data_IF_754511891126
#
_entry.id   IF_754511891126
#
_cell.length_a   1.000
_cell.length_b   1.000
_cell.length_c   1.000
_cell.angle_alpha   90.00
_cell.angle_beta   90.00
_cell.angle_gamma   90.00
#
_symmetry.space_group_name_H-M   'P 1'
#
loop_
_entity.id
_entity.type
_entity.pdbx_description
1 polymer ?
#
# COMPACT_ATOMS: atom_id res chain seq x y z
N UNK A 1 14.77 -7.96 -2.89
CA UNK A 1 14.09 -7.85 -1.79
C UNK A 1 14.24 -8.65 -0.20
N UNK A 2 15.52 -8.99 -0.74
CA UNK A 2 16.10 -9.64 0.97
C UNK A 2 16.34 -8.73 2.06
N UNK A 3 17.19 -7.47 1.46
CA UNK A 3 17.19 -6.43 2.56
C UNK A 3 15.90 -5.92 3.19
N UNK A 4 15.10 -5.29 2.38
CA UNK A 4 13.46 -5.01 2.25
C UNK A 4 12.62 -5.58 2.91
N UNK A 5 12.96 -7.14 2.87
CA UNK A 5 11.91 -8.04 3.72
C UNK A 5 12.67 -7.86 5.59
N UNK A 6 13.85 -7.72 5.74
CA UNK A 6 14.76 -7.53 6.92
C UNK A 6 14.47 -7.20 7.37
N UNK A 7 14.16 -5.42 6.96
CA UNK A 7 13.71 -4.40 7.53
C UNK A 7 12.72 -4.46 8.42
N UNK A 8 11.82 -4.99 7.50
CA UNK A 8 10.07 -4.99 8.09
C UNK A 8 10.11 -6.17 9.10
N UNK A 9 10.98 -6.98 9.36
CA UNK A 9 10.71 -8.13 10.42
C UNK A 9 11.82 -7.53 11.71
N UNK A 10 12.61 -7.16 11.47
CA UNK A 10 13.26 -6.08 12.59
C UNK A 10 12.32 -4.81 12.99
N UNK A 11 11.63 -4.26 12.06
CA UNK A 11 10.67 -3.23 12.31
C UNK A 11 9.48 -3.88 13.42
N UNK A 12 8.94 -5.18 13.04
CA UNK A 12 8.06 -5.88 13.50
C UNK A 12 8.32 -6.11 14.97
N UNK A 13 9.73 -6.75 14.89
CA UNK A 13 10.06 -7.15 16.28
C UNK A 13 10.71 -5.95 17.51
N UNK A 14 11.12 -5.12 16.77
CA UNK A 14 10.89 -3.53 17.86
C UNK A 14 9.81 -3.18 18.39
N UNK A 15 8.26 -3.14 17.61
CA UNK A 15 7.04 -2.83 17.63
C UNK A 15 6.33 -4.08 18.82
N UNK A 16 6.95 -4.90 18.50
CA UNK A 16 6.49 -6.02 19.60
C UNK A 16 7.09 -5.98 21.02
N UNK A 17 8.23 -5.52 20.86
CA UNK A 17 9.07 -5.13 22.07
C UNK A 17 8.53 -4.14 22.97
N UNK A 18 8.35 -2.77 21.92
CA UNK A 18 7.73 -1.64 22.66
C UNK A 18 5.88 -1.45 22.72
N UNK A 19 5.33 -2.65 22.05
CA UNK A 19 3.79 -3.23 22.72
C UNK A 19 3.74 -3.70 23.62
N UNK A 20 4.68 -4.68 24.48
CA UNK A 20 4.86 -5.52 25.28
C UNK A 20 5.19 -4.04 26.84
N UNK A 21 6.68 -3.61 26.39
CA UNK A 21 6.64 -2.56 27.48
C UNK A 21 5.97 -1.66 27.61
N UNK A 22 5.33 -1.25 26.59
CA UNK A 22 4.43 -0.17 27.01
C UNK A 22 3.06 -0.31 27.79
N UNK A 23 2.54 -1.54 27.30
CA UNK A 23 1.40 -2.09 27.48
C UNK A 23 1.33 -2.65 28.96
N UNK A 24 2.45 -3.10 29.57
CA UNK A 24 3.10 -3.45 31.02
C UNK A 24 3.25 -1.98 31.96
N UNK A 25 3.95 -1.44 31.39
CA UNK A 25 4.07 0.33 32.17
C UNK A 25 2.97 1.15 31.95
N UNK A 26 2.23 1.74 30.85
CA UNK A 26 1.39 2.46 30.76
C UNK A 26 -0.26 2.37 31.60
N UNK A 27 -0.28 1.05 31.31
CA UNK A 27 -2.07 -0.19 31.24
C UNK A 27 -2.72 0.39 30.69
N UNK A 28 -2.59 1.44 29.25
CA UNK A 28 -3.12 2.26 28.76
C UNK A 28 -3.74 1.43 27.72
N UNK A 29 -4.96 0.90 27.26
CA UNK A 29 -5.33 0.13 26.39
C UNK A 29 -5.52 0.84 24.79
N UNK A 30 -5.83 2.00 24.18
CA UNK A 30 -5.33 2.00 23.53
C UNK A 30 -4.35 2.55 22.75
N UNK A 31 -3.25 3.02 22.99
CA UNK A 31 -1.77 2.64 22.44
C UNK A 31 -1.23 1.84 22.51
N UNK A 32 -1.57 0.79 23.72
CA UNK A 32 -1.02 -0.95 23.57
C UNK A 32 -2.22 -1.13 21.94
N UNK A 33 -3.11 -1.14 22.06
CA UNK A 33 -3.87 -1.77 20.76
C UNK A 33 -3.01 -1.22 19.33
N UNK A 34 -3.07 -0.01 19.50
CA UNK A 34 -1.83 0.69 18.39
C UNK A 34 -0.84 0.20 17.83
N UNK A 35 -0.04 -0.12 18.83
CA UNK A 35 1.41 -0.67 18.87
C UNK A 35 1.22 -1.98 18.59
N UNK A 36 0.16 -3.14 19.10
CA UNK A 36 0.32 -4.62 18.39
C UNK A 36 -0.39 -4.27 17.19
N UNK A 37 -1.44 -3.72 16.88
CA UNK A 37 -1.99 -3.35 15.29
C UNK A 37 -0.26 -3.00 14.73
N UNK A 38 0.68 -2.35 15.05
CA UNK A 38 1.50 -1.64 13.85
C UNK A 38 2.39 -2.83 13.72
N UNK A 39 2.87 -3.68 15.06
CA UNK A 39 3.60 -4.77 14.85
C UNK A 39 2.84 -5.99 13.90
N UNK A 40 1.32 -5.98 13.81
CA UNK A 40 0.91 -7.16 13.04
C UNK A 40 1.26 -6.17 11.51
N UNK A 41 0.81 -5.33 10.85
CA UNK A 41 1.18 -4.84 10.32
C UNK A 41 2.60 -4.89 9.11
N UNK A 42 3.37 -4.07 10.18
CA UNK A 42 4.97 -4.44 9.91
C UNK A 42 5.29 -6.10 9.59
N UNK A 43 5.07 -6.89 10.82
CA UNK A 43 4.71 -8.55 10.35
C UNK A 43 4.25 -8.87 8.95
N UNK A 44 3.56 -8.72 8.67
CA UNK A 44 2.52 -8.77 7.46
C UNK A 44 3.33 -8.02 6.45
N UNK A 45 3.82 -7.22 5.98
CA UNK A 45 4.62 -6.81 5.14
C UNK A 45 5.79 -7.41 5.13
N UNK A 46 6.98 -7.59 6.43
CA UNK A 46 8.16 -8.30 6.08
C UNK A 46 8.24 -9.99 5.95
N UNK A 47 7.05 -10.69 6.42
CA UNK A 47 6.81 -11.81 5.77
C UNK A 47 6.44 -11.79 4.45
N UNK A 48 5.45 -11.19 3.93
CA UNK A 48 5.46 -11.53 2.33
C UNK A 48 6.42 -11.09 1.44
N UNK A 49 7.06 -10.05 2.01
CA UNK A 49 8.73 -10.10 1.75
C UNK A 49 9.63 -10.70 1.14
N UNK A 50 9.75 -10.98 2.43
CA UNK A 50 10.69 -12.36 2.90
C UNK A 50 10.71 -14.09 2.50
N UNK A 51 9.12 -14.08 2.01
CA UNK A 51 8.14 -15.27 1.63
C UNK A 51 8.75 -14.91 -0.44
N UNK A 52 8.67 -13.93 -0.70
CA UNK A 52 8.77 -13.50 -2.11
C UNK A 52 10.09 -13.61 -2.61
N UNK A 53 10.97 -13.27 -1.62
CA UNK A 53 12.32 -13.42 -1.62
C UNK A 53 13.25 -14.83 -1.76
N UNK A 54 12.33 -15.62 -0.94
CA UNK A 54 12.80 -17.27 -1.59
C UNK A 54 11.97 -17.47 -2.49
N UNK A 55 11.81 -16.99 -3.67
CA UNK A 55 10.99 -17.63 -4.17
C UNK A 55 11.44 -16.93 -5.95
N UNK A 56 12.10 -15.95 -5.74
CA UNK A 56 12.38 -15.22 -6.93
C UNK A 56 13.89 -15.23 -6.69
N UNK A 57 14.37 -15.19 -7.83
CA UNK A 57 15.98 -14.99 -7.92
C UNK A 57 16.41 -13.34 -7.54
N UNK A 58 17.53 -13.16 -7.47
CA UNK A 58 18.31 -12.00 -7.06
C UNK A 58 18.43 -11.10 -7.73
N UNK A 59 17.38 -10.13 -7.83
CA UNK A 59 17.16 -9.00 -9.18
C UNK A 59 18.31 -8.18 -8.63
N UNK A 60 19.02 -7.20 -9.86
CA UNK A 60 20.05 -6.50 -10.00
C UNK A 60 20.42 -5.50 -8.78
N UNK A 61 19.21 -4.97 -8.21
CA UNK A 61 18.82 -4.26 -7.01
C UNK A 61 19.73 -4.78 -5.62
N UNK A 62 19.54 -5.94 -5.69
CA UNK A 62 20.18 -6.49 -4.26
C UNK A 62 21.23 -7.33 -4.68
N UNK A 63 22.29 -7.08 -5.69
CA UNK A 63 23.48 -7.05 -6.53
C UNK A 63 24.46 -6.33 -5.81
N UNK A 64 25.25 -6.15 -5.28
CA UNK A 64 27.02 -5.53 -4.98
C UNK A 64 27.56 -4.86 -6.74
N UNK A 65 28.11 -6.07 -7.44
CA UNK A 65 28.39 -5.97 -8.03
C UNK A 65 28.19 -5.92 -9.59
N UNK A 66 26.11 -5.50 -10.26
CA UNK A 66 25.26 -5.71 -10.52
C UNK A 66 26.07 -4.22 -11.09
N UNK A 67 26.09 -4.39 -12.76
CA UNK A 67 25.86 -2.83 -13.72
C UNK A 67 24.77 -2.45 -13.95
N UNK A 68 24.76 -1.38 -14.70
CA UNK A 68 23.61 -0.24 -14.91
C UNK A 68 22.81 -1.64 -16.40
N UNK A 69 23.84 -2.35 -16.84
CA UNK A 69 23.08 -3.38 -18.45
C UNK A 69 22.87 -4.23 -17.57
N UNK A 70 22.44 -4.59 -16.22
CA UNK A 70 21.68 -5.72 -15.47
C UNK A 70 20.40 -5.58 -15.52
N UNK A 71 19.84 -4.12 -15.22
CA UNK A 71 18.35 -3.91 -15.70
C UNK A 71 18.20 -2.95 -16.72
N UNK A 72 18.91 -3.65 -18.40
CA UNK A 72 18.39 -2.47 -19.25
C UNK A 72 16.80 -3.14 -19.59
N UNK A 73 16.04 -3.75 -19.54
CA UNK A 73 15.00 -4.52 -19.65
C UNK A 73 13.94 -3.29 -19.61
N UNK A 74 12.64 -3.91 -20.42
CA UNK A 74 11.58 -3.37 -19.64
C UNK A 74 10.99 -3.32 -18.38
N UNK A 75 10.68 -2.33 -17.84
CA UNK A 75 10.32 -2.33 -16.34
C UNK A 75 8.82 -2.76 -16.43
N UNK A 76 7.92 -2.37 -17.83
CA UNK A 76 6.68 -2.39 -17.28
C UNK A 76 5.82 -1.15 -17.88
N UNK A 77 4.41 -1.66 -17.90
CA UNK A 77 3.74 -0.35 -18.08
C UNK A 77 3.16 0.78 -17.24
N UNK A 78 3.47 1.75 -17.49
CA UNK A 78 3.22 3.04 -17.02
C UNK A 78 1.95 3.79 -17.79
N UNK A 79 1.20 4.38 -16.76
CA UNK A 79 0.07 5.16 -17.07
C UNK A 79 0.81 6.28 -17.31
N UNK A 80 1.00 6.77 -18.46
CA UNK A 80 1.55 8.52 -19.43
C UNK A 80 0.57 9.63 -18.96
N UNK A 81 -0.76 9.05 -18.41
CA UNK A 81 -1.67 10.45 -18.16
C UNK A 81 -2.86 9.65 -17.30
N UNK A 82 -3.37 10.21 -16.49
CA UNK A 82 -4.87 9.37 -16.38
C UNK A 82 -5.55 10.80 -14.96
N UNK A 83 -6.60 10.96 -15.93
CA UNK A 83 -7.97 12.10 -14.74
C UNK A 83 -8.57 11.20 -13.44
N UNK A 84 -8.92 9.84 -13.70
CA UNK A 84 -9.14 8.97 -12.94
C UNK A 84 -8.81 9.34 -11.25
N UNK A 85 -7.47 9.51 -11.17
CA UNK A 85 -6.69 9.78 -9.22
C UNK A 85 -7.27 11.10 -8.76
N UNK A 86 -7.92 11.94 -9.72
CA UNK A 86 -8.42 12.93 -9.71
C UNK A 86 -9.88 12.91 -9.04
N UNK A 87 -10.87 12.32 -10.15
CA UNK A 87 -11.92 12.50 -9.82
C UNK A 87 -11.67 11.17 -8.58
N UNK A 88 -11.26 10.63 -8.21
CA UNK A 88 -11.40 9.68 -6.92
C UNK A 88 -11.28 10.38 -5.70
N UNK A 89 -9.90 11.59 -5.96
CA UNK A 89 -9.56 12.32 -4.71
C UNK A 89 -10.90 13.20 -4.16
N UNK A 90 -11.76 14.19 -5.28
CA UNK A 90 -12.51 14.63 -4.97
C UNK A 90 -14.37 13.41 -4.59
N UNK A 91 -14.16 13.00 -5.25
CA UNK A 91 -15.06 11.58 -4.50
C UNK A 91 -14.56 11.22 -3.05
N UNK A 92 -13.70 11.24 -2.83
CA UNK A 92 -12.96 10.39 -1.51
C UNK A 92 -13.05 12.06 -0.33
N UNK A 93 -13.42 12.78 -1.15
CA UNK A 93 -13.04 14.73 -0.27
C UNK A 93 -14.52 14.82 0.08
N UNK A 94 -15.75 14.94 -0.72
CA UNK A 94 -16.72 14.56 -0.59
C UNK A 94 -17.52 13.84 0.27
N UNK A 95 -16.89 12.77 0.18
CA UNK A 95 -17.41 11.48 1.11
C UNK A 95 -16.86 11.64 2.82
N UNK A 96 -15.64 12.30 3.05
CA UNK A 96 -14.89 12.76 4.00
C UNK A 96 -15.98 14.22 4.95
N UNK A 97 -16.50 15.23 3.62
CA UNK A 97 -17.14 16.08 4.04
C UNK A 97 -18.39 15.73 4.70
N UNK A 98 -19.20 14.49 4.36
CA UNK A 98 -20.29 13.65 5.02
C UNK A 98 -20.21 13.54 6.68
N UNK A 99 -18.95 13.58 7.15
CA UNK A 99 -18.37 13.60 9.03
C UNK A 99 -19.48 14.92 9.26
N UNK A 100 -19.00 16.21 8.29
CA UNK A 100 -19.05 17.43 9.09
C UNK A 100 -20.39 17.82 8.80
N UNK A 101 -20.88 17.69 7.55
CA UNK A 101 -22.24 17.88 7.06
C UNK A 101 -23.26 17.28 6.94
N UNK A 102 -22.76 15.88 6.90
CA UNK A 102 -24.26 14.76 7.31
C UNK A 102 -24.04 13.65 6.46
N UNK A 103 -24.94 12.58 6.56
CA UNK A 103 -24.98 11.41 5.96
C UNK A 103 -25.23 11.50 4.59
N UNK A 104 -25.71 12.51 4.43
CA UNK A 104 -26.53 12.40 3.14
C UNK A 104 -25.90 12.89 2.33
N UNK A 105 -24.89 13.53 2.51
CA UNK A 105 -23.50 14.03 1.05
C UNK A 105 -22.78 12.65 0.52
N UNK A 106 -22.88 11.33 1.38
CA UNK A 106 -22.52 10.22 0.69
C UNK A 106 -23.40 9.82 -0.28
N UNK A 107 -24.72 10.34 -0.85
CA UNK A 107 -25.68 10.08 -1.64
C UNK A 107 -24.83 10.94 -3.04
N UNK A 108 -24.27 11.64 -3.02
CA UNK A 108 -23.58 12.66 -3.94
C UNK A 108 -22.10 12.42 -3.81
N UNK A 109 -21.30 11.80 -3.14
CA UNK A 109 -20.09 11.36 -3.30
C UNK A 109 -19.72 9.52 -3.56
N UNK A 110 -21.16 9.22 -3.32
CA UNK A 110 -20.59 7.48 -4.09
C UNK A 110 -20.52 7.39 -5.40
N UNK A 111 -21.95 8.11 -5.99
CA UNK A 111 -21.75 8.03 -7.74
C UNK A 111 -20.05 8.42 -8.22
N UNK A 112 -19.85 9.76 -7.66
CA UNK A 112 -18.27 9.88 -7.94
C UNK A 112 -16.79 8.88 -7.90
N UNK A 113 -17.10 8.22 -6.29
CA UNK A 113 -16.08 7.21 -6.42
C UNK A 113 -16.27 6.09 -6.86
N UNK A 114 -17.45 5.45 -7.29
CA UNK A 114 -17.51 4.27 -7.83
C UNK A 114 -17.42 4.27 -9.88
N UNK A 115 -17.96 5.89 -9.97
CA UNK A 115 -17.32 6.20 -11.45
C UNK A 115 -15.59 6.33 -11.54
N UNK A 116 -15.68 7.11 -10.92
CA UNK A 116 -13.74 7.03 -10.59
C UNK A 116 -12.88 5.38 -10.25
N UNK A 117 -13.48 4.98 -9.92
CA UNK A 117 -13.08 3.51 -9.25
C UNK A 117 -12.86 2.68 -10.74
N UNK A 118 -14.47 2.86 -11.34
CA UNK A 118 -14.28 1.64 -12.67
C UNK A 118 -13.89 2.61 -13.53
N UNK A 119 -13.42 3.92 -13.71
CA UNK A 119 -12.86 4.20 -14.77
C UNK A 119 -11.04 3.77 -14.94
N UNK A 120 -10.55 4.11 -13.18
CA UNK A 120 -9.61 3.69 -13.27
C UNK A 120 -9.09 2.72 -12.96
N UNK A 121 -9.43 1.46 -12.53
CA UNK A 121 -9.34 -0.21 -12.73
C UNK A 121 -9.55 -0.06 -14.51
N UNK A 122 -10.50 0.13 -15.10
CA UNK A 122 -10.90 0.00 -16.89
C UNK A 122 -10.21 0.52 -17.90
N UNK A 123 -9.21 1.71 -17.30
CA UNK A 123 -8.98 2.56 -17.94
C UNK A 123 -8.06 2.27 -19.31
N UNK A 124 -7.29 1.19 -18.82
CA UNK A 124 -6.38 0.37 -20.35
C UNK A 124 -7.06 -0.65 -20.64
N UNK A 125 -8.16 -1.21 -19.80
CA UNK A 125 -8.79 -2.11 -20.66
C UNK A 125 -9.87 -2.01 -22.26
N UNK A 126 -10.18 -0.44 -22.65
CA UNK A 126 -11.24 -0.60 -23.66
C UNK A 126 -10.35 -0.19 -24.96
N UNK A 127 -11.61 -0.45 -25.62
CA UNK A 127 -11.20 -0.23 -27.24
C UNK A 127 -10.11 -1.27 -27.86
N UNK A 128 -9.54 -0.86 -28.48
CA UNK A 128 -8.17 -1.68 -28.92
C UNK A 128 -7.21 -2.76 -27.69
N UNK A 129 -6.95 -1.98 -26.92
CA UNK A 129 -6.46 -2.41 -25.75
C UNK A 129 -7.32 -3.44 -25.01
N UNK A 130 -8.46 -4.03 -25.33
CA UNK A 130 -9.32 -4.77 -24.43
C UNK A 130 -8.83 -6.32 -24.28
N UNK A 131 -8.07 -6.86 -25.17
CA UNK A 131 -6.90 -7.68 -24.78
C UNK A 131 -6.01 -8.05 -24.57
N UNK A 132 -5.05 -7.02 -23.90
CA UNK A 132 -4.04 -6.83 -23.77
C UNK A 132 -3.45 -7.07 -22.28
#
# INVERSE_FOLDING_TARGET
MKIQGQMFIWLSFFMLVMAIVYGVWSKEPVGTTALFLTFGLSMMIGFYLAFTARRVDVGPQDNREADVADDAGEVGFFSPHSWQPLSLAIGGALAFLGIVFGWWLFFFALPVVLIGLFGWVFEYYRGEAQNQ
#
